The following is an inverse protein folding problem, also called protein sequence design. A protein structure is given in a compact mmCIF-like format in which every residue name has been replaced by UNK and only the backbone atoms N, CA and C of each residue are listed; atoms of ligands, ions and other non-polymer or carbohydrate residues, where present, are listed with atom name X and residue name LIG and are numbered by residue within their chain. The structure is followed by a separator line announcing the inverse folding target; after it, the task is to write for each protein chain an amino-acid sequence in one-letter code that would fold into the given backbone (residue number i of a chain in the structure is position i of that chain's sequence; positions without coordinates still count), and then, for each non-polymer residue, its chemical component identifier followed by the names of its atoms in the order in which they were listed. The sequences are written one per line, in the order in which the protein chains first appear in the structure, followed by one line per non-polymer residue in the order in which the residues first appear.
data_IF_157330175197
#
_entry.id   IF_157330175197
#
_cell.length_a   1.000
_cell.length_b   1.000
_cell.length_c   1.000
_cell.angle_alpha   90.00
_cell.angle_beta   90.00
_cell.angle_gamma   90.00
#
_symmetry.space_group_name_H-M   'P 1'
#
loop_
_entity.id
_entity.type
_entity.pdbx_description
1 polymer ?
#
# COMPACT_ATOMS: atom_id res chain seq x y z
N UNK A 1 42.95 23.13 -16.49
CA UNK A 1 41.62 22.05 -15.53
C UNK A 1 40.75 21.47 -16.52
N UNK A 2 40.20 20.33 -16.52
CA UNK A 2 39.32 19.81 -16.75
C UNK A 2 38.14 20.35 -16.42
N UNK A 3 37.11 20.04 -17.33
CA UNK A 3 35.97 20.32 -16.82
C UNK A 3 34.62 19.02 -17.29
N UNK A 4 34.31 18.81 -16.25
CA UNK A 4 33.22 17.42 -16.37
C UNK A 4 31.59 18.21 -16.18
N UNK A 5 30.91 17.92 -16.96
CA UNK A 5 29.08 17.80 -17.21
C UNK A 5 28.56 16.74 -17.04
N UNK A 6 27.73 17.01 -16.06
CA UNK A 6 26.78 15.61 -15.18
C UNK A 6 25.67 16.24 -15.41
N UNK A 7 24.63 15.05 -16.51
CA UNK A 7 22.98 15.33 -16.46
C UNK A 7 22.56 14.31 -15.21
N UNK A 8 21.76 15.12 -13.98
CA UNK A 8 20.99 14.21 -13.23
C UNK A 8 19.38 14.27 -14.30
N UNK A 9 18.80 12.84 -13.55
CA UNK A 9 17.53 13.12 -13.92
C UNK A 9 16.88 13.74 -12.50
N UNK A 10 15.69 14.40 -12.66
CA UNK A 10 14.85 14.49 -11.01
C UNK A 10 13.67 13.71 -11.75
N UNK A 11 13.43 12.54 -11.02
CA UNK A 11 12.16 12.54 -10.59
C UNK A 11 11.24 13.07 -9.41
N UNK A 12 10.19 13.45 -10.02
CA UNK A 12 8.98 14.47 -9.66
C UNK A 12 7.91 13.73 -9.31
N UNK A 13 7.04 13.49 -8.25
CA UNK A 13 6.30 12.71 -7.96
C UNK A 13 4.65 14.19 -8.60
N UNK A 14 3.88 13.24 -9.64
CA UNK A 14 3.20 14.45 -10.09
C UNK A 14 1.52 13.74 -9.26
N UNK A 15 0.56 14.53 -8.71
CA UNK A 15 -0.33 14.22 -8.24
C UNK A 15 -1.36 14.19 -9.30
N UNK A 16 -1.84 13.91 -9.74
CA UNK A 16 -2.89 13.95 -10.80
C UNK A 16 -4.23 14.04 -10.19
N UNK A 17 -5.03 14.68 -10.40
CA UNK A 17 -6.44 14.66 -9.82
C UNK A 17 -7.54 13.69 -10.24
N UNK A 18 -8.01 12.49 -10.15
CA UNK A 18 -8.64 11.60 -10.20
C UNK A 18 -9.40 12.23 -11.72
N UNK A 19 -10.38 13.33 -11.67
CA UNK A 19 -11.22 14.08 -12.57
C UNK A 19 -10.49 13.67 -13.65
N UNK A 20 -9.40 14.76 -13.59
CA UNK A 20 -8.36 14.38 -14.71
C UNK A 20 -8.02 13.34 -15.44
N UNK A 21 -7.61 12.27 -14.66
CA UNK A 21 -7.84 11.05 -15.14
C UNK A 21 -8.65 10.07 -15.97
N UNK A 22 -10.13 10.65 -15.21
CA UNK A 22 -11.38 10.32 -16.20
C UNK A 22 -11.55 10.77 -17.35
N UNK A 23 -11.14 11.94 -17.34
CA UNK A 23 -11.81 12.71 -18.93
C UNK A 23 -10.47 12.06 -19.57
N UNK A 24 -8.82 12.20 -19.18
CA UNK A 24 -7.76 11.19 -20.33
C UNK A 24 -8.67 10.29 -20.86
N UNK A 25 -9.22 9.46 -19.98
CA UNK A 25 -9.52 7.78 -20.82
C UNK A 25 -10.79 8.16 -21.57
N UNK A 26 -11.69 9.10 -20.93
CA UNK A 26 -12.97 9.44 -22.10
C UNK A 26 -12.50 9.52 -23.39
N UNK A 27 -11.67 10.59 -23.44
CA UNK A 27 -10.89 10.98 -24.88
C UNK A 27 -10.23 10.04 -25.49
N UNK A 28 -10.00 8.88 -25.27
CA UNK A 28 -8.70 8.02 -25.82
C UNK A 28 -9.89 7.10 -27.16
N UNK A 29 -9.14 6.99 -28.53
CA UNK A 29 -10.02 6.20 -29.36
C UNK A 29 -10.10 4.79 -28.26
N UNK A 30 -11.15 3.78 -29.56
CA UNK A 30 -11.44 2.37 -29.04
C UNK A 30 -9.61 1.82 -29.56
N UNK A 31 -8.88 1.57 -29.80
CA UNK A 31 -7.75 0.97 -30.08
C UNK A 31 -6.52 1.07 -28.60
N UNK A 32 -6.81 3.03 -28.44
CA UNK A 32 -5.85 3.08 -27.14
C UNK A 32 -6.68 2.79 -25.76
N UNK A 33 -7.69 2.77 -25.94
CA UNK A 33 -8.54 2.20 -24.79
C UNK A 33 -7.82 0.73 -24.37
N UNK A 34 -7.73 0.05 -25.92
CA UNK A 34 -8.21 -1.57 -25.72
C UNK A 34 -6.33 -1.66 -24.81
N UNK A 35 -5.62 -1.44 -25.97
CA UNK A 35 -4.23 -1.38 -25.42
C UNK A 35 -3.54 -1.06 -23.58
N UNK A 36 -4.34 0.33 -23.28
CA UNK A 36 -4.03 0.99 -22.51
C UNK A 36 -4.52 -0.47 -21.11
N UNK A 37 -5.94 -1.07 -22.04
CA UNK A 37 -7.02 -2.21 -20.80
C UNK A 37 -6.13 -3.41 -20.68
N UNK A 38 -5.25 -4.00 -22.22
CA UNK A 38 -4.15 -4.63 -21.66
C UNK A 38 -3.17 -4.63 -21.16
N UNK A 39 -2.47 -3.85 -20.71
CA UNK A 39 -1.69 -2.69 -19.94
C UNK A 39 -1.43 -2.99 -18.46
N UNK A 40 -2.89 -2.80 -18.14
CA UNK A 40 -3.53 -2.91 -16.86
C UNK A 40 -3.71 -3.86 -16.47
N UNK A 41 -4.19 -5.49 -17.33
CA UNK A 41 -4.60 -6.40 -16.87
C UNK A 41 -3.11 -7.22 -16.72
N UNK A 42 -1.91 -6.86 -17.63
CA UNK A 42 -0.47 -7.49 -17.40
C UNK A 42 -0.14 -7.58 -15.89
N UNK A 43 -0.24 -5.91 -15.40
CA UNK A 43 -0.02 -5.57 -14.24
C UNK A 43 -1.17 -6.44 -12.96
N UNK A 44 -0.88 -7.82 -13.22
CA UNK A 44 -1.14 -8.71 -11.61
C UNK A 44 -0.68 -7.82 -10.53
N UNK A 45 -1.76 -7.59 -9.79
CA UNK A 45 -1.42 -6.85 -8.47
C UNK A 45 -1.45 -8.19 -7.85
N UNK A 46 0.00 -8.60 -7.68
CA UNK A 46 0.71 -9.36 -6.46
C UNK A 46 0.24 -9.01 -5.06
N UNK A 47 -0.82 -9.42 -4.49
CA UNK A 47 -0.85 -9.47 -3.18
C UNK A 47 0.21 -9.79 -2.98
N UNK A 48 0.54 -9.33 -1.81
CA UNK A 48 1.61 -10.01 -1.03
C UNK A 48 0.53 -11.08 0.02
N UNK A 49 1.30 -11.97 0.62
CA UNK A 49 0.87 -13.02 1.20
C UNK A 49 0.93 -11.84 3.06
N UNK A 50 -0.49 -11.98 3.35
CA UNK A 50 -0.41 -11.65 4.75
C UNK A 50 0.92 -11.65 6.17
N UNK A 51 1.42 -10.84 6.01
CA UNK A 51 2.23 -11.00 7.24
C UNK A 51 1.90 -10.76 8.09
N UNK A 52 2.15 -11.90 9.17
CA UNK A 52 1.57 -11.78 10.54
C UNK A 52 2.74 -11.61 11.55
N UNK A 53 2.48 -10.27 12.13
CA UNK A 53 3.12 -9.74 13.47
C UNK A 53 2.96 -10.40 14.80
N UNK A 54 4.15 -10.50 15.28
CA UNK A 54 4.45 -11.32 17.22
C UNK A 54 3.05 -10.56 17.90
N UNK A 55 2.20 -11.56 18.53
CA UNK A 55 0.82 -11.11 19.31
C UNK A 55 2.07 -10.26 20.35
N UNK A 56 3.12 -10.31 20.67
CA UNK A 56 3.37 -8.64 21.88
C UNK A 56 3.96 -7.69 21.02
N UNK A 57 4.23 -7.78 20.11
CA UNK A 57 4.46 -6.16 18.99
C UNK A 57 3.50 -5.72 18.59
N UNK A 58 1.55 -6.42 18.30
CA UNK A 58 0.70 -6.03 18.53
C UNK A 58 -0.09 -5.51 19.48
N UNK A 59 0.23 -5.78 21.03
CA UNK A 59 0.18 -5.62 22.26
C UNK A 59 0.75 -4.57 22.81
N UNK A 60 2.01 -4.01 22.15
CA UNK A 60 2.57 -3.26 22.99
C UNK A 60 2.40 -1.79 22.05
N UNK A 61 1.91 -2.03 20.70
CA UNK A 61 0.95 -1.32 19.97
C UNK A 61 0.08 -0.61 20.93
N UNK A 62 -0.60 -1.63 21.00
CA UNK A 62 -2.24 -1.01 21.85
C UNK A 62 -1.63 -0.22 23.35
N UNK A 63 -0.77 -0.90 23.64
CA UNK A 63 -0.34 -0.10 25.49
C UNK A 63 0.71 0.84 25.00
N UNK A 64 0.99 0.88 23.76
CA UNK A 64 1.96 2.94 23.72
C UNK A 64 0.77 3.87 23.36
N UNK A 65 -0.38 3.52 23.49
CA UNK A 65 -1.43 4.30 23.37
C UNK A 65 -1.90 4.93 25.02
N UNK A 66 -2.24 4.30 25.34
CA UNK A 66 -2.59 4.98 26.44
C UNK A 66 -3.60 4.82 26.93
N UNK A 67 -4.39 4.92 25.82
CA UNK A 67 -6.35 4.50 25.81
C UNK A 67 -7.07 3.05 25.66
N UNK A 68 -6.15 2.39 26.20
CA UNK A 68 -7.10 1.09 26.58
C UNK A 68 -6.74 0.75 27.53
N UNK A 69 -7.97 0.08 28.18
CA UNK A 69 -7.75 -0.81 29.71
C UNK A 69 -7.06 -2.19 29.30
N UNK A 70 -6.48 -2.35 31.13
CA UNK A 70 -6.12 -3.75 30.68
C UNK A 70 -6.43 -4.87 30.33
N UNK A 71 -8.31 -4.96 31.00
CA UNK A 71 -8.79 -5.43 31.11
C UNK A 71 -8.92 -6.11 28.62
N UNK A 72 -9.05 -4.89 28.70
CA UNK A 72 -9.22 -5.08 26.96
C UNK A 72 -8.02 -5.60 25.89
N UNK A 73 -6.88 -5.02 26.65
CA UNK A 73 -5.89 -5.29 26.11
C UNK A 73 -5.31 -7.61 26.64
N UNK A 74 -5.98 -8.22 27.56
CA UNK A 74 -6.06 -8.89 27.77
C UNK A 74 -6.95 -10.02 27.29
N UNK A 75 -8.27 -9.31 26.54
CA UNK A 75 -9.28 -10.02 26.06
C UNK A 75 -8.42 -9.61 24.49
N UNK A 76 -7.90 -8.90 24.06
CA UNK A 76 -7.16 -8.93 23.08
C UNK A 76 -6.11 -9.89 22.56
N UNK A 77 -5.24 -10.08 23.45
CA UNK A 77 -4.26 -11.45 23.47
C UNK A 77 -4.74 -12.47 23.56
N UNK A 78 -6.06 -12.64 24.12
CA UNK A 78 -6.31 -14.81 24.59
C UNK A 78 -7.47 -14.21 22.92
N UNK A 79 -8.42 -13.31 22.14
CA UNK A 79 -8.65 -13.28 21.12
C UNK A 79 -7.55 -13.41 19.76
N UNK A 80 -6.18 -13.35 20.10
CA UNK A 80 -5.12 -13.70 19.21
C UNK A 80 -4.74 -14.74 19.11
N UNK A 81 -4.54 -15.57 20.21
CA UNK A 81 -4.42 -17.11 20.56
C UNK A 81 -5.17 -17.55 20.25
N UNK A 82 -6.80 -17.75 20.39
CA UNK A 82 -7.73 -18.40 19.60
C UNK A 82 -7.71 -18.17 18.18
N UNK A 83 -7.07 -17.44 17.39
CA UNK A 83 -7.03 -17.11 16.15
C UNK A 83 -6.11 -18.19 15.11
N UNK A 84 -7.29 -18.60 14.30
CA UNK A 84 -6.87 -19.84 13.23
C UNK A 84 -5.27 -18.71 12.69
N UNK A 85 -4.68 -17.63 12.86
CA UNK A 85 -3.73 -17.20 11.98
C UNK A 85 -2.64 -17.21 13.19
N UNK A 86 -3.20 -17.65 14.39
CA UNK A 86 -1.84 -17.65 15.46
C UNK A 86 -1.44 -19.21 15.92
N UNK A 87 -2.63 -19.72 15.71
CA UNK A 87 -2.28 -21.50 15.57
C UNK A 87 -1.04 -21.70 15.22
#
# INVERSE_FOLDING_TARGET
MPRITFKETITKEIEIPLDTLYRLVDNLDKEERAKLLERLKTKAVKLSPFKKDKIESILSDFKATDLYEDEFLKDLEDGLKKSSLYK
#
